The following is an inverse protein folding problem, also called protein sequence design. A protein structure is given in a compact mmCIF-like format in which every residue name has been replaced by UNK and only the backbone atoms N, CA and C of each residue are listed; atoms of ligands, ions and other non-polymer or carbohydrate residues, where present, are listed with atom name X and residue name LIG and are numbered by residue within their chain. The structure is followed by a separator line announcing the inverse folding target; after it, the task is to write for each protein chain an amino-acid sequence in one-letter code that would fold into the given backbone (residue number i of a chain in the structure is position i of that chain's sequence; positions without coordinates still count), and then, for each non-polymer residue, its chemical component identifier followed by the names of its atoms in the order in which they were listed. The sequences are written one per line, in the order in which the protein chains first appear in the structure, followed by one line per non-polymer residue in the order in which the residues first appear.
data_IF_818127349141
#
_entry.id   IF_818127349141
#
_cell.length_a   1.000
_cell.length_b   1.000
_cell.length_c   1.000
_cell.angle_alpha   90.00
_cell.angle_beta   90.00
_cell.angle_gamma   90.00
#
_symmetry.space_group_name_H-M   'P 1'
#
loop_
_entity.id
_entity.type
_entity.pdbx_description
1 polymer ?
#
# COMPACT_ATOMS: atom_id res chain seq x y z
N UNK A 1 -2.92 -9.24 -13.72
CA UNK A 1 -2.47 -7.88 -13.02
C UNK A 1 -3.45 -7.63 -11.79
N UNK A 2 -2.56 -6.95 -10.95
CA UNK A 2 -3.01 -7.06 -9.64
C UNK A 2 -3.38 -5.35 -9.19
N UNK A 3 -3.84 -5.51 -8.06
CA UNK A 3 -4.84 -4.31 -7.84
C UNK A 3 -4.80 -4.04 -6.64
N UNK A 4 -3.89 -3.03 -5.41
CA UNK A 4 -4.23 -2.82 -4.24
C UNK A 4 -5.03 -1.30 -4.17
N UNK A 5 -5.94 -1.44 -3.48
CA UNK A 5 -6.52 0.06 -3.63
C UNK A 5 -7.51 -0.44 -2.17
N UNK A 6 -7.94 1.58 -2.29
CA UNK A 6 -8.93 1.62 -1.01
C UNK A 6 -8.76 2.45 -0.04
N UNK A 7 -9.05 2.83 0.55
CA UNK A 7 -8.68 4.60 1.21
C UNK A 7 -7.45 4.25 2.11
N UNK A 8 -6.97 5.55 2.31
CA UNK A 8 -6.00 5.60 2.93
C UNK A 8 -5.81 5.39 4.29
N UNK A 9 -6.96 5.68 5.14
CA UNK A 9 -7.05 4.90 6.75
C UNK A 9 -8.76 4.43 6.58
N UNK A 10 -9.03 3.64 7.98
CA UNK A 10 -10.04 3.32 7.90
C UNK A 10 -11.18 4.31 8.62
N UNK A 11 -12.32 5.27 8.10
CA UNK A 11 -12.93 6.28 8.51
C UNK A 11 -14.12 5.71 9.05
N UNK A 12 -14.68 5.37 8.50
CA UNK A 12 -15.77 4.69 8.80
C UNK A 12 -16.51 3.33 8.34
N UNK A 13 -17.33 2.17 8.38
CA UNK A 13 -17.18 1.14 7.87
C UNK A 13 -18.74 1.81 6.49
N UNK A 14 -19.11 2.30 6.17
CA UNK A 14 -19.91 3.07 5.43
C UNK A 14 -19.01 3.52 4.36
N UNK A 15 -18.16 4.35 4.49
CA UNK A 15 -16.90 4.80 3.50
C UNK A 15 -16.29 3.36 2.87
N UNK A 16 -15.78 2.49 3.53
CA UNK A 16 -15.18 0.85 3.34
C UNK A 16 -15.91 0.58 2.75
N UNK A 17 -17.01 0.54 2.80
CA UNK A 17 -18.37 -0.47 2.03
C UNK A 17 -19.12 0.25 0.30
N UNK A 18 -18.52 1.49 0.17
CA UNK A 18 -18.92 2.32 -0.52
C UNK A 18 -17.17 2.23 -1.78
N UNK A 19 -16.46 2.41 -0.73
CA UNK A 19 -15.40 2.30 -1.80
C UNK A 19 -14.91 0.46 -2.12
N UNK A 20 -15.61 -0.72 -1.62
CA UNK A 20 -15.10 -1.79 -1.69
C UNK A 20 -16.43 -2.29 -2.78
N UNK A 21 -17.57 -1.54 -3.02
CA UNK A 21 -18.37 -2.04 -4.00
C UNK A 21 -18.22 -1.50 -4.79
N UNK A 22 -17.05 -0.32 -5.18
CA UNK A 22 -16.38 -0.14 -6.74
C UNK A 22 -15.47 -0.88 -7.01
N UNK A 23 -15.03 -1.11 -5.87
CA UNK A 23 -13.70 -2.23 -6.15
C UNK A 23 -13.96 -3.40 -6.93
N UNK A 24 -15.25 -4.63 -5.93
CA UNK A 24 -15.81 -5.14 -6.34
C UNK A 24 -16.41 -5.01 -7.88
N UNK A 25 -17.10 -4.33 -8.39
CA UNK A 25 -17.71 -3.98 -9.80
C UNK A 25 -16.22 -3.68 -10.47
N UNK A 26 -15.33 -3.27 -10.06
CA UNK A 26 -14.67 -3.13 -11.19
C UNK A 26 -13.90 -4.36 -11.53
N UNK A 27 -13.30 -4.93 -10.01
CA UNK A 27 -12.69 -6.26 -10.46
C UNK A 27 -13.11 -7.54 -11.55
N UNK A 28 -14.74 -7.33 -11.17
CA UNK A 28 -16.31 -8.41 -11.91
C UNK A 28 -15.72 -8.08 -13.23
N UNK A 29 -15.76 -6.56 -13.73
CA UNK A 29 -16.03 -6.22 -15.24
C UNK A 29 -14.43 -6.19 -15.99
N UNK A 30 -13.58 -5.88 -15.76
CA UNK A 30 -12.15 -6.11 -16.04
C UNK A 30 -11.04 -6.83 -15.73
N UNK A 31 -11.92 -8.25 -15.01
CA UNK A 31 -11.16 -9.69 -14.83
C UNK A 31 -9.88 -9.33 -13.97
N UNK A 32 -9.44 -8.37 -13.13
CA UNK A 32 -8.23 -8.12 -12.55
C UNK A 32 -8.09 -8.67 -11.34
N UNK A 33 -7.20 -9.00 -10.68
CA UNK A 33 -7.35 -9.36 -9.17
C UNK A 33 -7.23 -8.09 -8.42
N UNK A 34 -8.25 -7.91 -7.37
CA UNK A 34 -8.34 -6.94 -5.92
C UNK A 34 -8.21 -6.89 -5.32
N UNK A 35 -7.64 -6.22 -4.57
CA UNK A 35 -7.38 -6.55 -3.23
C UNK A 35 -7.66 -5.30 -2.22
N UNK A 36 -7.84 -5.36 -1.24
CA UNK A 36 -8.85 -4.09 -0.69
C UNK A 36 -7.66 -3.73 0.30
N UNK A 37 -7.37 -2.61 0.67
CA UNK A 37 -6.45 -1.95 1.31
C UNK A 37 -7.18 -0.90 2.34
N UNK A 38 -6.69 -1.07 3.47
CA UNK A 38 -7.46 0.35 4.65
C UNK A 38 -5.92 -0.09 5.66
N UNK A 39 -5.62 1.17 6.07
CA UNK A 39 -5.04 1.08 7.74
C UNK A 39 -5.56 1.48 9.01
N UNK A 40 -5.50 0.57 9.72
CA UNK A 40 -5.80 0.43 10.80
C UNK A 40 -5.72 1.41 12.00
N UNK A 41 -4.38 2.10 11.86
CA UNK A 41 -3.99 3.13 12.35
C UNK A 41 -2.45 3.68 11.33
N UNK A 42 -2.41 5.44 11.73
CA UNK A 42 -1.88 5.68 10.59
C UNK A 42 -0.45 6.28 12.05
N UNK A 43 0.42 5.18 11.98
CA UNK A 43 1.43 5.42 13.54
C UNK A 43 2.71 6.53 13.33
N UNK A 44 2.44 7.06 12.33
CA UNK A 44 3.72 8.03 11.68
C UNK A 44 3.29 9.45 11.56
N UNK A 45 2.29 9.84 12.04
CA UNK A 45 1.40 10.99 11.76
C UNK A 45 2.15 11.97 12.15
N UNK A 46 2.92 13.12 11.16
CA UNK A 46 3.33 14.09 11.86
C UNK A 46 2.98 15.07 13.16
N UNK A 47 2.04 15.35 12.67
CA UNK A 47 1.08 16.36 13.93
C UNK A 47 0.34 14.71 15.07
N UNK A 48 0.56 15.37 15.97
CA UNK A 48 0.11 14.97 17.45
C UNK A 48 -2.01 14.60 17.48
N UNK A 49 -2.15 15.82 17.13
CA UNK A 49 -3.55 15.80 16.62
C UNK A 49 -4.64 14.99 15.61
N UNK A 50 -3.10 14.71 14.33
CA UNK A 50 -3.91 14.17 13.67
C UNK A 50 -4.93 13.03 13.79
N UNK A 51 -5.71 12.40 12.69
CA UNK A 51 -6.50 11.06 13.02
C UNK A 51 -5.63 9.68 12.38
N UNK A 52 -5.57 8.80 13.38
CA UNK A 52 -5.33 8.06 13.46
C UNK A 52 -5.77 6.29 12.71
N UNK A 53 -7.15 6.37 13.16
CA UNK A 53 -7.80 5.51 12.89
C UNK A 53 -8.57 4.48 14.21
N UNK A 54 -9.46 3.94 13.95
CA UNK A 54 -9.96 3.05 14.51
C UNK A 54 -9.05 2.51 15.68
N UNK A 55 -8.13 2.13 15.61
CA UNK A 55 -6.83 0.81 15.90
C UNK A 55 -7.22 -0.60 15.56
N UNK A 56 -6.81 -1.52 15.95
CA UNK A 56 -5.86 -2.83 15.53
C UNK A 56 -7.52 -3.44 15.82
N UNK A 57 -8.00 -3.88 16.79
CA UNK A 57 -8.98 -4.36 16.67
C UNK A 57 -10.63 -4.71 16.02
N UNK A 58 -10.90 -3.09 16.07
CA UNK A 58 -12.01 -2.78 15.40
C UNK A 58 -11.73 -2.80 13.94
N UNK A 59 -10.33 -2.10 13.78
CA UNK A 59 -9.95 -2.48 12.44
C UNK A 59 -9.74 -3.43 11.44
N UNK A 60 -9.65 -4.35 12.07
CA UNK A 60 -9.61 -6.21 11.32
C UNK A 60 -10.29 -6.52 11.32
N UNK A 61 -11.39 -6.00 12.15
CA UNK A 61 -12.91 -6.75 12.21
C UNK A 61 -13.54 -6.11 10.84
N UNK A 62 -13.43 -4.84 10.82
CA UNK A 62 -14.30 -4.55 9.79
C UNK A 62 -13.39 -4.36 8.19
N UNK A 63 -11.88 -4.86 7.99
CA UNK A 63 -11.56 -5.28 7.10
C UNK A 63 -11.80 -6.88 6.59
N UNK A 64 -12.13 -7.27 7.93
CA UNK A 64 -13.07 -9.02 7.74
C UNK A 64 -14.35 -8.53 7.11
N UNK A 65 -14.68 -7.80 7.83
CA UNK A 65 -16.83 -7.84 7.47
C UNK A 65 -16.60 -7.48 5.63
N UNK A 66 -15.64 -6.44 5.18
CA UNK A 66 -15.35 -6.61 3.85
C UNK A 66 -14.94 -7.31 2.83
N UNK A 67 -14.13 -8.32 3.30
CA UNK A 67 -13.58 -9.20 2.99
C UNK A 67 -15.00 -10.14 2.71
N UNK A 68 -15.85 -10.42 3.59
CA UNK A 68 -16.96 -11.16 3.72
C UNK A 68 -18.01 -10.78 2.95
N UNK A 69 -18.22 -9.33 2.45
CA UNK A 69 -19.55 -9.13 2.02
C UNK A 69 -19.26 -8.86 1.04
N UNK A 70 -17.67 -8.87 0.47
CA UNK A 70 -17.49 -8.13 -1.30
C UNK A 70 -16.44 -8.98 -2.06
N UNK A 71 -15.92 -10.15 -1.25
CA UNK A 71 -15.24 -11.24 -1.94
C UNK A 71 -13.86 -10.66 -2.33
N UNK A 72 -13.38 -9.39 -1.68
CA UNK A 72 -12.17 -8.95 -1.65
C UNK A 72 -10.95 -9.12 -0.73
N UNK A 73 -10.12 -10.00 -1.02
CA UNK A 73 -8.88 -10.13 -0.25
C UNK A 73 -8.22 -8.72 0.62
N UNK A 74 -8.04 -9.11 1.93
CA UNK A 74 -7.91 -7.88 2.62
C UNK A 74 -6.24 -7.50 2.86
N UNK A 75 -6.05 -6.32 2.93
CA UNK A 75 -4.40 -6.09 3.01
C UNK A 75 -4.68 -4.69 4.11
N UNK A 76 -3.55 -4.67 4.96
CA UNK A 76 -3.00 -3.77 6.18
C UNK A 76 -1.98 -3.71 6.69
N UNK A 77 -1.39 -1.98 6.46
CA UNK A 77 -0.14 -2.14 7.40
C UNK A 77 0.14 -2.37 9.21
N UNK A 78 1.07 -3.09 9.44
CA UNK A 78 1.46 -3.38 10.50
C UNK A 78 2.64 -2.32 11.17
N UNK A 79 2.92 -2.14 12.41
CA UNK A 79 3.52 -1.29 12.92
C UNK A 79 4.56 -2.36 14.26
N UNK A 80 4.47 -3.09 15.00
CA UNK A 80 4.90 -3.64 15.29
C UNK A 80 5.11 -5.26 15.30
N UNK A 81 6.00 -6.13 15.74
CA UNK A 81 5.67 -7.81 15.67
C UNK A 81 4.61 -8.20 15.82
N UNK A 82 4.11 -7.49 17.95
CA UNK A 82 3.01 -8.32 18.36
C UNK A 82 1.67 -8.18 18.14
N UNK A 83 1.57 -6.72 16.87
CA UNK A 83 0.63 -6.46 15.85
C UNK A 83 0.75 -7.92 14.88
N UNK A 84 1.53 -7.87 14.45
CA UNK A 84 1.38 -9.06 13.49
C UNK A 84 1.33 -10.49 13.92
N UNK A 85 2.36 -10.91 15.05
CA UNK A 85 1.86 -12.15 15.87
C UNK A 85 0.14 -12.41 16.19
N UNK A 86 -0.23 -11.23 16.85
CA UNK A 86 -1.53 -11.49 17.60
C UNK A 86 -2.66 -11.37 15.99
N UNK A 87 -2.57 -10.53 15.13
CA UNK A 87 -3.26 -9.97 13.76
C UNK A 87 -2.96 -10.76 12.18
N UNK A 88 -1.98 -10.83 11.97
CA UNK A 88 -1.55 -11.02 10.77
C UNK A 88 -2.29 -12.04 10.13
N UNK A 89 -2.50 -13.15 10.99
CA UNK A 89 -3.21 -14.60 10.27
C UNK A 89 -4.55 -13.81 10.10
N UNK A 90 -5.46 -12.76 10.49
CA UNK A 90 -6.39 -12.35 9.72
C UNK A 90 -6.68 -11.75 8.67
N UNK A 91 -5.33 -11.00 8.21
CA UNK A 91 -5.50 -10.63 6.65
C UNK A 91 -4.83 -11.52 5.51
N UNK A 92 -4.92 -11.14 4.40
CA UNK A 92 -4.36 -12.17 3.22
C UNK A 92 -3.07 -11.31 3.06
N UNK A 93 -2.62 -10.36 3.00
CA UNK A 93 -1.32 -9.44 2.61
C UNK A 93 -1.03 -8.86 3.93
N UNK A 94 0.17 -8.75 4.50
CA UNK A 94 0.55 -8.12 5.73
C UNK A 94 1.31 -6.80 4.85
N UNK A 95 1.00 -5.26 4.99
CA UNK A 95 2.19 -4.69 4.55
C UNK A 95 2.95 -4.32 5.75
N UNK A 96 4.73 -4.30 5.14
CA UNK A 96 5.55 -3.66 6.20
C UNK A 96 5.38 -2.44 5.63
N UNK A 97 5.44 -1.01 6.08
CA UNK A 97 5.86 0.03 5.98
C UNK A 97 7.14 0.61 5.54
N UNK A 98 7.50 1.50 5.01
CA UNK A 98 8.76 1.96 4.56
C UNK A 98 9.50 2.11 5.29
N UNK A 99 9.19 2.75 6.33
CA UNK A 99 10.52 3.63 7.32
C UNK A 99 10.50 1.58 8.30
N UNK A 100 9.67 0.97 8.47
CA UNK A 100 9.92 -0.39 9.06
C UNK A 100 11.05 -1.58 8.20
N UNK A 101 11.19 -1.63 6.74
CA UNK A 101 11.32 -2.29 6.03
C UNK A 101 12.26 -3.13 6.26
N UNK A 102 13.65 -2.49 7.26
CA UNK A 102 14.77 -3.35 7.54
C UNK A 102 14.40 -3.84 9.01
N UNK A 103 13.60 -3.54 9.80
CA UNK A 103 12.82 -4.43 11.32
C UNK A 103 13.17 -6.25 10.87
N UNK A 104 14.01 -6.28 11.46
CA UNK A 104 14.19 -7.94 11.40
C UNK A 104 12.98 -8.67 12.18
N UNK A 105 12.76 -8.20 13.22
CA UNK A 105 11.54 -9.09 14.22
C UNK A 105 10.61 -8.79 13.15
N UNK A 106 9.85 -7.73 12.61
CA UNK A 106 8.93 -7.52 11.99
C UNK A 106 9.04 -8.19 10.80
N UNK A 107 10.09 -8.38 9.98
CA UNK A 107 9.84 -9.15 8.58
C UNK A 107 9.74 -10.67 9.05
N UNK A 108 10.49 -11.44 10.10
CA UNK A 108 10.05 -12.41 10.20
C UNK A 108 9.09 -13.14 11.39
N UNK A 109 8.17 -12.11 11.79
CA UNK A 109 7.24 -12.34 12.48
C UNK A 109 6.09 -12.41 11.35
N UNK A 110 5.74 -11.44 10.38
CA UNK A 110 5.42 -11.42 8.43
C UNK A 110 5.31 -12.33 7.91
N UNK A 111 7.15 -13.20 8.22
CA UNK A 111 7.15 -14.40 7.59
C UNK A 111 6.72 -15.61 7.77
N UNK A 112 6.46 -15.65 9.65
CA UNK A 112 5.97 -17.40 9.88
C UNK A 112 4.48 -17.38 9.76
N UNK A 113 3.74 -16.47 9.70
CA UNK A 113 2.25 -16.13 9.03
C UNK A 113 2.11 -17.05 7.96
N UNK A 114 2.80 -17.41 7.12
CA UNK A 114 2.72 -17.90 5.90
C UNK A 114 1.77 -16.64 4.70
N UNK A 115 1.39 -15.78 5.27
CA UNK A 115 0.62 -14.88 4.33
C UNK A 115 1.61 -14.09 3.10
N UNK A 116 0.72 -13.38 2.08
CA UNK A 116 1.90 -12.28 1.83
C UNK A 116 2.64 -11.24 2.32
N UNK A 117 4.01 -11.01 2.16
CA UNK A 117 4.47 -10.29 2.85
C UNK A 117 4.86 -8.96 1.88
N UNK A 118 4.20 -7.88 2.29
CA UNK A 118 4.24 -7.02 0.89
C UNK A 118 5.28 -5.94 1.31
N UNK A 119 6.71 -5.31 1.46
CA UNK A 119 7.37 -4.89 1.61
C UNK A 119 7.88 -3.67 1.47
N UNK A 120 7.25 -2.44 1.75
CA UNK A 120 7.63 -0.93 0.56
C UNK A 120 9.31 -0.59 1.43
N UNK A 121 10.06 -0.43 -0.37
CA UNK A 121 11.00 0.32 0.05
C UNK A 121 11.37 1.73 0.57
N UNK A 122 12.22 1.68 1.64
CA UNK A 122 12.54 2.60 2.23
C UNK A 122 12.76 4.05 1.12
N UNK A 123 12.40 5.41 1.48
CA UNK A 123 13.21 6.72 0.50
C UNK A 123 14.21 6.45 0.49
N UNK A 124 14.77 5.98 1.63
CA UNK A 124 16.71 5.80 1.62
C UNK A 124 17.24 4.82 1.01
N UNK A 125 16.50 4.29 0.91
CA UNK A 125 17.28 2.28 0.65
C UNK A 125 17.28 2.35 -1.22
N UNK A 126 18.48 1.72 -1.56
CA UNK A 126 18.50 1.53 -3.45
C UNK A 126 17.15 0.22 -3.17
N UNK A 127 17.34 -0.37 -4.74
CA UNK A 127 16.08 -1.13 -4.56
C UNK A 127 17.33 -2.76 -4.29
N UNK A 128 18.49 -2.80 -4.71
CA UNK A 128 19.20 -4.00 -4.26
C UNK A 128 19.43 -4.48 -3.00
N UNK A 129 19.22 -3.67 -1.96
CA UNK A 129 19.01 -3.76 -0.87
C UNK A 129 18.30 -4.33 -0.02
N UNK A 130 17.21 -4.30 -0.82
CA UNK A 130 15.78 -5.18 -0.05
C UNK A 130 15.84 -6.36 -0.50
N UNK A 131 16.98 -7.04 -1.03
CA UNK A 131 17.33 -8.29 -1.42
C UNK A 131 17.07 -8.91 0.81
N UNK A 132 18.09 -8.32 1.64
CA UNK A 132 18.23 -8.23 2.90
C UNK A 132 16.51 -8.79 3.70
N UNK A 133 15.81 -7.75 3.37
CA UNK A 133 14.08 -7.63 4.25
C UNK A 133 13.72 -9.41 3.41
N UNK A 134 13.91 -9.66 1.86
CA UNK A 134 13.57 -10.98 1.19
C UNK A 134 14.31 -11.67 2.00
N UNK A 135 15.25 -11.87 2.16
CA UNK A 135 16.14 -13.06 2.48
C UNK A 135 15.45 -13.30 4.46
N UNK A 136 14.88 -12.36 5.16
CA UNK A 136 14.42 -12.25 6.43
C UNK A 136 13.28 -13.06 6.33
N UNK A 137 12.42 -13.01 5.47
CA UNK A 137 11.11 -13.32 5.27
C UNK A 137 11.49 -14.60 5.17
N UNK A 138 11.60 -14.73 3.82
CA UNK A 138 12.51 -16.33 3.44
C UNK A 138 13.17 -17.19 4.25
N UNK A 139 13.65 -16.68 5.17
CA UNK A 139 14.63 -17.60 6.54
C UNK A 139 13.31 -18.19 7.41
N UNK A 140 12.15 -18.17 6.93
CA UNK A 140 10.81 -18.73 8.03
C UNK A 140 10.32 -19.71 7.29
N UNK A 141 10.64 -20.07 5.90
CA UNK A 141 9.67 -20.96 4.85
C UNK A 141 8.76 -20.26 3.72
N UNK A 142 8.85 -19.01 4.46
CA UNK A 142 7.87 -18.17 3.43
C UNK A 142 8.28 -17.19 2.26
N UNK A 143 7.90 -18.43 0.99
CA UNK A 143 8.43 -17.90 -0.12
C UNK A 143 7.46 -16.30 -0.56
N UNK A 144 6.33 -16.18 -0.29
CA UNK A 144 5.09 -14.83 -1.03
C UNK A 144 6.18 -13.60 -0.23
N UNK A 145 6.60 -13.17 -0.78
CA UNK A 145 7.03 -11.69 -0.86
C UNK A 145 6.70 -10.88 -1.87
N UNK A 146 6.46 -9.81 -1.69
CA UNK A 146 6.15 -8.47 -2.84
C UNK A 146 7.26 -7.64 -2.69
N UNK A 147 7.47 -6.78 -3.24
CA UNK A 147 8.43 -5.43 -3.12
C UNK A 147 7.58 -4.31 -3.89
N UNK A 148 7.50 -3.34 -3.02
CA UNK A 148 6.97 -2.11 -3.46
C UNK A 148 8.05 -0.93 -3.56
N UNK A 149 8.23 -0.27 -4.77
CA UNK A 149 8.53 0.77 -4.89
C UNK A 149 7.46 1.97 -4.89
N UNK A 150 8.25 3.27 -4.21
CA UNK A 150 7.04 3.97 -3.37
C UNK A 150 8.41 5.56 -3.47
N UNK A 151 9.48 5.37 -4.22
CA UNK A 151 10.03 7.14 -4.48
C UNK A 151 11.35 6.73 -3.45
N UNK A 152 12.05 7.38 -3.82
CA UNK A 152 13.75 8.02 -3.17
C UNK A 152 13.89 9.35 -2.35
N UNK A 153 13.93 9.69 -1.59
CA UNK A 153 14.11 10.66 -1.16
C UNK A 153 15.53 11.29 -1.57
N UNK A 154 15.06 12.61 -2.42
CA UNK A 154 16.49 13.18 -2.99
C UNK A 154 16.97 14.85 -2.45
N UNK A 155 15.79 15.23 -2.59
CA UNK A 155 15.73 16.72 -2.51
C UNK A 155 14.86 17.06 -1.02
N UNK A 156 14.90 18.24 -0.65
CA UNK A 156 14.36 18.60 0.44
C UNK A 156 12.64 18.49 0.36
N UNK A 157 11.60 18.25 -0.59
CA UNK A 157 10.42 18.30 -0.46
C UNK A 157 9.69 17.14 -1.43
N UNK A 158 10.32 16.99 -2.49
CA UNK A 158 10.09 15.90 -3.76
C UNK A 158 10.46 14.64 -3.36
N UNK A 159 9.49 13.39 -3.75
CA UNK A 159 10.13 12.22 -4.13
C UNK A 159 10.76 11.82 -5.50
N UNK A 160 11.67 11.33 -5.87
CA UNK A 160 11.78 11.06 -7.17
C UNK A 160 11.85 9.21 -7.30
N UNK A 161 10.96 9.23 -8.38
CA UNK A 161 10.29 7.77 -8.91
C UNK A 161 12.25 6.97 -9.62
N UNK A 162 12.73 6.84 -9.54
CA UNK A 162 13.88 6.08 -10.40
C UNK A 162 13.12 4.39 -10.41
N UNK A 163 12.18 4.94 -12.00
CA UNK A 163 12.01 3.31 -12.51
C UNK A 163 12.68 2.40 -13.05
N UNK A 164 13.87 2.54 -13.05
CA UNK A 164 15.14 1.08 -12.94
C UNK A 164 15.27 0.96 -11.54
N UNK A 165 14.54 1.17 -10.81
CA UNK A 165 14.32 -0.07 -9.17
C UNK A 165 13.47 -1.21 -9.49
N UNK A 166 12.07 -0.71 -10.18
CA UNK A 166 11.60 -1.99 -10.54
C UNK A 166 12.01 -2.84 -11.40
N UNK A 167 12.75 -3.01 -12.11
CA UNK A 167 13.74 -3.97 -12.91
C UNK A 167 14.53 -4.76 -12.03
N UNK A 168 15.28 -3.73 -11.11
CA UNK A 168 16.12 -4.40 -9.48
C UNK A 168 15.34 -5.18 -8.57
N UNK A 169 14.13 -4.56 -8.54
CA UNK A 169 13.43 -5.46 -7.69
C UNK A 169 12.66 -6.73 -8.19
N UNK A 170 12.42 -6.79 -9.48
CA UNK A 170 11.89 -8.13 -10.27
C UNK A 170 12.83 -9.04 -10.29
N UNK A 171 14.71 -9.27 -9.95
CA UNK A 171 15.72 -9.82 -9.85
C UNK A 171 15.26 -10.35 -8.43
N UNK A 172 14.56 -10.09 -7.95
CA UNK A 172 14.32 -10.29 -6.22
C UNK A 172 13.29 -10.78 -5.93
N UNK A 173 12.18 -10.36 -6.64
CA UNK A 173 10.55 -10.76 -6.47
C UNK A 173 9.53 -11.95 -7.92
N UNK A 174 9.23 -12.50 -7.59
CA UNK A 174 8.24 -12.44 -8.56
C UNK A 174 6.96 -11.02 -8.90
N UNK A 175 6.84 -10.46 -7.04
CA UNK A 175 5.88 -9.99 -7.49
C UNK A 175 6.23 -8.36 -7.22
N UNK A 176 6.74 -7.12 -8.08
CA UNK A 176 6.95 -5.79 -7.83
C UNK A 176 5.82 -4.95 -7.57
N UNK A 177 5.20 -4.15 -6.88
CA UNK A 177 4.45 -2.87 -6.85
C UNK A 177 4.97 -1.90 -7.06
N UNK A 178 4.17 -1.08 -7.86
CA UNK A 178 4.58 0.26 -7.54
C UNK A 178 3.34 0.80 -6.87
N UNK A 179 3.61 1.56 -5.69
CA UNK A 179 3.02 2.76 -5.09
C UNK A 179 2.88 3.84 -5.84
N UNK A 180 1.52 4.08 -6.43
CA UNK A 180 1.33 5.28 -7.09
C UNK A 180 1.03 6.54 -6.50
N UNK A 181 -0.01 6.26 -5.47
CA UNK A 181 -0.09 7.19 -4.19
C UNK A 181 1.06 7.48 -3.23
N UNK A 182 1.84 7.17 -3.01
CA UNK A 182 2.79 7.62 -2.16
C UNK A 182 4.29 8.40 -2.28
N UNK A 183 4.37 7.92 -4.08
CA UNK A 183 5.39 8.52 -4.67
C UNK A 183 5.08 9.47 -5.00
N UNK A 184 3.48 10.15 -5.40
CA UNK A 184 3.23 11.41 -5.46
C UNK A 184 3.21 12.57 -4.32
N UNK A 185 3.70 12.09 -2.93
CA UNK A 185 3.72 12.88 -1.58
C UNK A 185 4.86 13.92 -1.83
N UNK A 186 5.14 14.97 -1.42
CA UNK A 186 5.65 16.02 -1.00
C UNK A 186 5.74 16.02 0.44
N UNK A 187 7.07 15.22 0.97
CA UNK A 187 7.52 15.40 1.84
C UNK A 187 7.74 16.27 3.26
N UNK A 188 7.34 17.65 2.65
CA UNK A 188 8.15 19.04 3.58
C UNK A 188 6.88 20.03 3.30
N UNK A 189 5.45 19.98 3.50
CA UNK A 189 4.56 20.72 3.75
C UNK A 189 4.83 21.65 4.59
N UNK A 190 4.29 23.20 4.76
CA UNK A 190 4.99 23.54 5.53
C UNK A 190 3.63 23.98 7.07
N UNK A 191 2.52 22.96 6.87
CA UNK A 191 1.47 23.09 7.63
C UNK A 191 1.32 21.60 8.59
N UNK A 192 2.61 21.25 8.76
CA UNK A 192 2.63 19.69 9.49
C UNK A 192 1.96 18.71 8.52
N UNK A 193 1.28 18.81 7.78
CA UNK A 193 0.33 17.87 6.57
C UNK A 193 1.51 17.59 5.57
N UNK A 194 0.95 15.80 5.05
CA UNK A 194 1.91 15.53 3.42
C UNK A 194 0.76 16.08 2.69
N UNK A 195 1.91 17.14 1.96
CA UNK A 195 1.42 17.60 0.46
C UNK A 195 1.56 16.57 -0.43
N UNK A 196 1.01 16.70 -2.03
CA UNK A 196 1.67 15.85 -3.04
C UNK A 196 0.70 16.39 -3.85
N UNK A 197 0.47 15.31 -5.63
CA UNK A 197 0.00 15.99 -6.24
C UNK A 197 -0.53 14.58 -6.97
N UNK A 198 -2.08 14.30 -6.94
CA UNK A 198 -2.54 12.90 -7.92
C UNK A 198 -2.84 12.99 -8.77
N UNK A 199 -2.75 13.94 -9.42
CA UNK A 199 -2.20 14.42 -11.16
C UNK A 199 -1.04 13.16 -11.76
N UNK A 200 -0.31 12.63 -10.84
CA UNK A 200 0.84 11.99 -11.17
C UNK A 200 0.49 10.87 -11.25
N UNK A 201 -0.43 10.29 -10.08
CA UNK A 201 -0.94 8.40 -10.42
C UNK A 201 -0.97 7.86 -11.61
N UNK A 202 -1.90 8.32 -12.60
CA UNK A 202 -1.97 8.23 -13.56
C UNK A 202 -0.38 7.91 -14.76
N UNK A 203 0.21 8.71 -14.28
CA UNK A 203 2.09 8.87 -15.16
C UNK A 203 2.69 7.77 -14.03
N UNK A 204 3.14 7.70 -12.93
CA UNK A 204 3.61 6.48 -12.22
C UNK A 204 2.96 5.01 -12.71
N UNK A 205 1.45 4.36 -12.52
CA UNK A 205 1.37 3.18 -13.07
C UNK A 205 1.61 3.10 -14.25
N UNK A 206 1.25 3.92 -15.19
CA UNK A 206 2.06 3.69 -16.53
C UNK A 206 3.36 3.78 -16.89
N UNK A 207 4.06 4.33 -16.30
CA UNK A 207 5.48 4.35 -16.94
C UNK A 207 6.29 2.84 -15.61
N UNK A 208 5.68 2.66 -14.90
CA UNK A 208 6.02 1.91 -14.19
C UNK A 208 5.86 -0.13 -14.55
N UNK A 209 4.20 0.08 -15.34
CA UNK A 209 4.35 -0.90 -16.21
C UNK A 209 4.60 -1.40 -17.51
N UNK A 210 5.61 -0.43 -17.82
CA UNK A 210 6.19 -0.07 -19.15
C UNK A 210 7.89 -0.99 -18.52
N UNK A 211 8.20 -0.70 -16.78
CA UNK A 211 9.75 -1.45 -16.45
C UNK A 211 9.56 -2.51 -15.93
N UNK A 212 8.08 -3.32 -16.17
CA UNK A 212 7.65 -4.65 -15.53
C UNK A 212 7.18 -4.58 -14.43
N UNK A 213 6.58 -3.26 -13.46
CA UNK A 213 5.63 -3.29 -12.23
C UNK A 213 4.85 -4.27 -12.71
N UNK A 214 3.98 -5.63 -11.89
CA UNK A 214 2.54 -6.31 -12.20
C UNK A 214 1.77 -6.39 -11.09
N UNK A 215 1.76 -5.76 -10.33
CA UNK A 215 1.18 -5.01 -9.04
C UNK A 215 1.38 -3.28 -9.04
N UNK A 216 -0.08 -2.51 -8.91
CA UNK A 216 -0.34 -1.37 -8.56
C UNK A 216 -0.80 -0.99 -7.05
N UNK A 217 -0.47 0.01 -6.01
CA UNK A 217 -0.79 0.88 -5.38
C UNK A 217 -1.72 1.64 -5.71
N UNK A 218 -2.66 1.88 -5.01
CA UNK A 218 -3.63 3.32 -5.53
C UNK A 218 -4.49 3.54 -4.47
N UNK A 219 -4.08 4.63 -3.69
CA UNK A 219 -5.30 4.68 -2.75
C UNK A 219 -6.30 5.78 -3.28
N UNK A 220 -7.33 5.49 -3.13
CA UNK A 220 -9.07 5.99 -3.67
C UNK A 220 -9.72 6.05 -2.27
N UNK A 221 -10.51 7.93 -2.77
CA UNK A 221 -11.42 7.80 -1.91
C UNK A 221 -12.92 8.43 -2.94
N UNK A 222 -13.95 8.47 -2.60
CA UNK A 222 -15.04 9.11 -3.56
C UNK A 222 -14.86 10.78 -2.83
N UNK A 223 -14.44 11.10 -2.26
CA UNK A 223 -13.92 13.00 -2.34
C UNK A 223 -12.62 12.77 -1.50
N UNK A 224 -11.69 12.73 -2.37
CA UNK A 224 -10.07 12.36 -1.32
C UNK A 224 -9.61 14.08 -0.78
N UNK A 225 -10.80 15.48 -1.05
CA UNK A 225 -10.07 16.44 -0.50
C UNK A 225 -11.28 16.69 0.76
N UNK A 226 -11.89 15.32 1.30
CA UNK A 226 -12.44 15.37 2.82
C UNK A 226 -11.78 14.10 3.41
N UNK A 227 -10.97 12.94 2.35
CA UNK A 227 -10.48 12.47 3.29
C UNK A 227 -9.58 13.20 4.80
N UNK A 228 -9.60 11.79 5.47
CA UNK A 228 -8.62 12.08 7.07
C UNK A 228 -7.42 12.03 7.27
N UNK A 229 -6.61 11.16 5.87
CA UNK A 229 -5.51 10.87 5.55
C UNK A 229 -5.17 11.36 3.55
N UNK A 230 -3.58 11.27 3.71
CA UNK A 230 -3.66 11.71 2.15
C UNK A 230 -4.16 12.47 1.42
N UNK A 231 -5.07 12.95 1.61
CA UNK A 231 -5.73 13.48 0.54
C UNK A 231 -5.82 14.07 -0.79
N UNK A 232 -4.52 15.23 -0.50
CA UNK A 232 -3.80 15.40 -1.90
C UNK A 232 -3.29 14.09 -2.84
N UNK A 233 -3.15 12.96 -2.20
CA UNK A 233 -2.68 12.39 -3.31
C UNK A 233 -3.44 10.88 -3.50
N UNK A 234 -4.63 11.04 -2.98
CA UNK A 234 -5.80 9.29 -2.96
C UNK A 234 -6.17 9.84 -4.48
N UNK A 235 -6.28 8.97 -5.73
CA UNK A 235 -7.15 9.04 -6.35
C UNK A 235 -8.63 9.05 -5.95
N UNK A 236 -9.55 9.96 -7.07
CA UNK A 236 -10.53 10.14 -7.12
C UNK A 236 -11.68 8.48 -7.38
N UNK A 237 -12.30 7.85 -6.65
CA UNK A 237 -12.91 6.67 -6.54
C UNK A 237 -13.01 6.77 -7.94
N UNK A 238 -14.06 7.82 -8.87
CA UNK A 238 -14.21 7.49 -9.99
C UNK A 238 -13.79 7.51 -11.24
N UNK A 239 -12.23 7.46 -11.06
CA UNK A 239 -11.22 7.78 -11.83
C UNK A 239 -10.61 6.09 -11.78
N UNK A 240 -10.87 5.79 -10.92
CA UNK A 240 -10.06 4.24 -10.69
C UNK A 240 -10.26 3.38 -12.07
N UNK A 241 -11.83 2.70 -12.25
CA UNK A 241 -11.84 2.38 -13.65
C UNK A 241 -11.23 2.55 -14.59
N UNK A 242 -11.27 3.85 -15.33
CA UNK A 242 -10.18 4.04 -16.25
C UNK A 242 -9.11 4.08 -16.42
N UNK A 243 -8.46 4.45 -15.02
CA UNK A 243 -6.72 4.27 -15.00
C UNK A 243 -6.34 2.72 -14.56
N UNK A 244 -7.44 1.70 -14.30
CA UNK A 244 -7.56 0.39 -14.13
C UNK A 244 -7.46 -0.01 -15.43
N UNK A 245 -8.29 0.56 -16.64
CA UNK A 245 -8.39 0.07 -18.12
C UNK A 245 -7.24 0.37 -19.01
N UNK A 246 -6.86 1.29 -18.54
CA UNK A 246 -5.52 1.82 -19.18
C UNK A 246 -4.29 1.00 -18.67
N UNK A 247 -4.41 0.33 -17.90
CA UNK A 247 -2.88 -0.29 -17.50
C UNK A 247 -3.52 -2.28 -18.12
N UNK A 248 -4.69 -2.15 -18.69
CA UNK A 248 -4.46 -3.29 -18.99
C UNK A 248 -4.31 -3.60 -20.51
#
# INVERSE_FOLDING_TARGET
MKIIAGPCVIESMDLLREVAAELARIKKGLNVEMYFKASFDKANRTSLSSFRGPGIEEGIAMLEAIREEFGLPITTDFHTPEQIASHGHRVDIIQIPAFLCRQTDMLIEAGKTGKIVNIKKAQFLNAEKMQFAVDKVKSTGNDQVWLTERGTLFGPSELVVDFRNIQKLTALTDHVVMDCTHSAQETQSNDGTTGGNRAYVPYFAKTAKLWGANAFFIETHPNPDQGLSDGPNMLKLADLENLVKDLL
#
